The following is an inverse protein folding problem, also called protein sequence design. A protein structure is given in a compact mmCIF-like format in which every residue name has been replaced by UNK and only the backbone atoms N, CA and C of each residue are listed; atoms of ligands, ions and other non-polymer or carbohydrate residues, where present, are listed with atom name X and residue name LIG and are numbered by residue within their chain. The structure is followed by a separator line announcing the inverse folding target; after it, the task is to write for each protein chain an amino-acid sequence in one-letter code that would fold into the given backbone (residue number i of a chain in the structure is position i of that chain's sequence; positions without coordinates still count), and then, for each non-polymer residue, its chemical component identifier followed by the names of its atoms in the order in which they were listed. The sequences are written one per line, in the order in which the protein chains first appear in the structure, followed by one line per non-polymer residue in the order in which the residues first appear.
data_IF_170472656087
#
_entry.id   IF_170472656087
#
_cell.length_a   1.000
_cell.length_b   1.000
_cell.length_c   1.000
_cell.angle_alpha   90.00
_cell.angle_beta   90.00
_cell.angle_gamma   90.00
#
_symmetry.space_group_name_H-M   'P 1'
#
loop_
_entity.id
_entity.type
_entity.pdbx_description
1 polymer ?
#
# COMPACT_ATOMS: atom_id res chain seq x y z
N UNK A 1 -0.12 -51.79 -40.99
CA UNK A 1 -1.11 -51.42 -39.60
C UNK A 1 -0.90 -52.00 -38.39
N UNK A 2 0.02 -51.02 -37.32
CA UNK A 2 0.34 -51.34 -35.86
C UNK A 2 1.33 -50.06 -35.46
N UNK A 3 0.37 -49.27 -34.68
CA UNK A 3 1.01 -47.90 -34.50
C UNK A 3 1.74 -48.19 -32.98
N UNK A 4 3.42 -47.81 -33.26
CA UNK A 4 4.31 -48.05 -31.82
C UNK A 4 4.12 -46.83 -31.26
N UNK A 5 3.77 -47.14 -29.60
CA UNK A 5 3.43 -46.09 -28.44
C UNK A 5 4.80 -46.06 -28.16
N UNK A 6 5.26 -44.79 -28.16
CA UNK A 6 6.72 -44.32 -27.72
C UNK A 6 6.37 -43.65 -26.39
N UNK A 7 6.34 -43.61 -25.29
CA UNK A 7 6.41 -43.18 -23.88
C UNK A 7 6.84 -42.49 -23.23
N UNK A 8 7.16 -40.96 -23.70
CA UNK A 8 7.94 -40.04 -23.47
C UNK A 8 7.63 -39.38 -22.21
N UNK A 9 8.80 -39.68 -21.14
CA UNK A 9 8.16 -38.63 -19.90
C UNK A 9 8.95 -37.53 -20.10
N UNK A 10 7.77 -36.48 -19.83
CA UNK A 10 8.18 -35.07 -19.76
C UNK A 10 8.36 -34.90 -18.25
N UNK A 11 9.54 -34.38 -18.07
CA UNK A 11 9.80 -33.66 -16.35
C UNK A 11 9.61 -32.32 -17.18
N UNK A 12 8.16 -32.32 -16.27
CA UNK A 12 8.12 -30.63 -16.01
C UNK A 12 8.74 -29.98 -14.94
N UNK A 13 9.30 -29.54 -15.16
CA UNK A 13 10.34 -28.36 -14.02
C UNK A 13 9.28 -27.50 -13.97
N UNK A 14 8.84 -27.40 -12.41
CA UNK A 14 8.17 -26.20 -11.73
C UNK A 14 9.39 -25.23 -11.43
N UNK A 15 9.43 -24.11 -11.87
CA UNK A 15 9.99 -22.86 -11.68
C UNK A 15 9.26 -22.71 -10.74
N UNK A 16 8.93 -22.84 -9.25
CA UNK A 16 8.11 -22.34 -8.13
C UNK A 16 8.81 -20.71 -7.90
N UNK A 17 8.86 -19.76 -8.44
CA UNK A 17 8.90 -18.17 -8.21
C UNK A 17 8.61 -17.73 -7.43
N UNK A 18 9.06 -17.73 -5.85
CA UNK A 18 8.94 -17.44 -4.67
C UNK A 18 8.78 -16.04 -4.85
N UNK A 19 7.61 -15.56 -4.52
CA UNK A 19 7.19 -14.25 -4.12
C UNK A 19 7.20 -13.81 -2.99
N UNK A 20 8.57 -13.42 -3.05
CA UNK A 20 9.56 -12.31 -1.48
C UNK A 20 8.65 -11.43 -1.62
N UNK A 21 7.47 -11.34 -0.82
CA UNK A 21 6.62 -10.12 -0.32
C UNK A 21 7.55 -9.20 0.76
N UNK A 22 8.51 -8.53 -0.21
CA UNK A 22 8.56 -7.39 0.64
C UNK A 22 7.44 -6.40 0.59
N UNK A 23 6.65 -5.86 1.66
CA UNK A 23 5.94 -4.45 0.95
C UNK A 23 6.85 -3.40 0.84
N UNK A 24 7.59 -3.52 -0.27
CA UNK A 24 7.71 -2.50 -1.08
C UNK A 24 6.70 -1.11 -0.75
N UNK A 25 6.46 -0.08 -0.20
CA UNK A 25 5.66 0.79 0.24
C UNK A 25 4.61 1.15 -1.43
N UNK A 26 3.99 1.12 -1.67
CA UNK A 26 2.87 1.49 -2.46
C UNK A 26 3.18 2.67 -2.98
N UNK A 27 4.00 3.03 -4.31
CA UNK A 27 4.00 4.10 -4.48
C UNK A 27 3.51 4.73 -5.56
N UNK A 28 2.88 6.33 -5.06
CA UNK A 28 1.72 6.62 -6.39
C UNK A 28 2.79 6.64 -7.76
N UNK A 29 1.78 6.46 -8.77
CA UNK A 29 2.15 5.84 -10.40
C UNK A 29 3.23 7.46 -10.81
N UNK A 30 3.96 7.53 -11.61
CA UNK A 30 4.84 8.05 -12.10
C UNK A 30 3.88 9.88 -12.36
N UNK A 31 2.52 9.58 -12.88
CA UNK A 31 1.30 11.27 -12.58
C UNK A 31 1.35 11.74 -11.51
N UNK A 32 1.39 10.60 -10.33
CA UNK A 32 0.95 11.48 -8.83
C UNK A 32 -0.35 11.42 -8.57
N UNK A 33 -0.99 11.18 -7.56
CA UNK A 33 -2.35 11.43 -7.17
C UNK A 33 -2.61 12.37 -6.79
N UNK A 34 -3.59 12.66 -7.70
CA UNK A 34 -4.90 14.30 -7.79
C UNK A 34 -5.29 14.28 -6.47
N UNK A 35 -5.33 15.18 -5.74
CA UNK A 35 -6.06 15.82 -4.56
C UNK A 35 -7.04 17.58 -5.14
N UNK A 36 -7.37 17.46 -3.79
CA UNK A 36 -8.08 19.09 -3.50
C UNK A 36 -7.86 19.29 -2.13
N UNK A 37 -7.13 20.55 -2.03
CA UNK A 37 -7.28 20.67 -0.66
C UNK A 37 -7.91 22.27 -0.32
N UNK A 38 -8.67 22.21 0.25
CA UNK A 38 -9.13 23.64 0.76
C UNK A 38 -8.71 24.37 2.36
N UNK A 39 -7.83 25.65 1.51
CA UNK A 39 -7.26 26.11 2.51
C UNK A 39 -7.60 27.00 3.80
N UNK A 40 -7.34 27.30 4.94
CA UNK A 40 -8.41 28.22 6.00
C UNK A 40 -8.57 29.41 5.41
N UNK A 41 -8.45 29.75 4.18
CA UNK A 41 -9.47 31.47 3.67
C UNK A 41 -10.67 30.75 3.02
N UNK A 42 -10.67 29.59 2.67
CA UNK A 42 -11.58 28.83 2.15
C UNK A 42 -11.11 29.00 0.69
N UNK A 43 -10.41 28.81 0.16
CA UNK A 43 -9.41 28.68 -1.64
C UNK A 43 -9.03 27.48 -1.35
N UNK A 44 -9.66 26.75 -2.78
CA UNK A 44 -9.38 25.32 -2.92
C UNK A 44 -7.77 25.47 -3.65
N UNK A 45 -6.97 24.64 -3.25
CA UNK A 45 -5.60 24.39 -4.28
C UNK A 45 -5.79 22.62 -4.51
N UNK A 46 -5.39 22.70 -6.00
CA UNK A 46 -5.32 21.43 -6.71
C UNK A 46 -4.30 20.78 -6.38
N UNK A 47 -3.91 19.27 -6.17
CA UNK A 47 -2.45 19.13 -5.55
C UNK A 47 -2.22 17.38 -6.77
N UNK A 48 -0.67 17.29 -6.78
CA UNK A 48 -0.80 16.40 -7.02
C UNK A 48 0.37 15.60 -6.28
N UNK A 49 0.15 14.41 -5.58
CA UNK A 49 1.32 13.91 -4.71
C UNK A 49 1.78 12.76 -5.07
N UNK A 50 3.17 12.65 -4.38
CA UNK A 50 4.20 11.63 -5.23
C UNK A 50 4.35 11.11 -4.33
N UNK A 51 5.36 9.87 -4.64
CA UNK A 51 6.03 8.94 -4.05
C UNK A 51 5.39 7.94 -2.59
N UNK A 52 5.77 7.44 -1.72
CA UNK A 52 4.80 6.94 -0.44
C UNK A 52 4.90 6.84 0.80
N UNK A 53 4.40 6.09 2.12
CA UNK A 53 4.32 6.07 3.03
C UNK A 53 5.72 6.62 4.05
N UNK A 54 6.81 6.53 3.39
CA UNK A 54 8.06 6.48 3.57
C UNK A 54 8.71 8.13 3.36
N UNK A 55 8.42 8.68 2.24
CA UNK A 55 8.28 9.85 1.82
C UNK A 55 7.27 9.87 0.11
N UNK A 56 7.27 11.19 0.81
CA UNK A 56 6.27 11.93 -0.49
C UNK A 56 6.84 13.87 -0.92
N UNK A 57 6.49 13.56 -1.79
CA UNK A 57 6.35 15.06 -1.93
C UNK A 57 4.85 15.44 -2.81
N UNK A 58 4.81 17.11 -2.94
CA UNK A 58 3.65 17.61 -3.37
C UNK A 58 3.71 18.49 -4.04
N UNK A 59 2.90 18.71 -5.43
CA UNK A 59 2.94 19.71 -6.47
C UNK A 59 2.32 20.22 -7.04
N UNK A 60 1.65 21.33 -7.11
CA UNK A 60 0.39 21.75 -7.91
C UNK A 60 0.88 21.20 -9.32
N UNK A 61 -0.77 21.16 -9.84
CA UNK A 61 -0.89 20.51 -11.59
C UNK A 61 0.40 21.35 -12.34
N UNK A 62 0.95 22.88 -11.90
CA UNK A 62 1.52 23.66 -12.89
C UNK A 62 2.90 23.30 -12.79
N UNK A 63 3.31 22.22 -11.55
CA UNK A 63 4.90 21.44 -11.40
C UNK A 63 5.81 22.45 -10.17
N UNK A 64 4.88 23.09 -9.58
CA UNK A 64 5.67 24.10 -8.48
C UNK A 64 5.30 22.78 -7.20
N UNK A 65 6.50 23.06 -6.38
CA UNK A 65 6.64 21.86 -5.18
C UNK A 65 5.62 23.30 -4.06
N UNK A 66 4.88 21.90 -3.15
CA UNK A 66 4.55 22.51 -2.44
C UNK A 66 4.51 21.91 -1.17
N UNK A 67 4.79 22.86 0.32
CA UNK A 67 5.03 22.25 1.55
C UNK A 67 3.59 22.82 2.70
N UNK A 68 3.31 22.13 3.51
CA UNK A 68 2.20 22.55 4.06
C UNK A 68 2.51 22.98 5.43
N UNK A 69 2.43 24.05 5.97
CA UNK A 69 2.60 24.79 7.13
C UNK A 69 1.25 25.04 7.90
N UNK A 70 0.95 24.59 8.87
CA UNK A 70 -0.02 24.77 9.60
C UNK A 70 -1.22 24.23 8.99
N UNK A 71 -2.24 24.71 8.03
CA UNK A 71 -3.23 24.34 7.80
C UNK A 71 -2.74 24.99 6.11
N UNK A 72 -1.85 25.36 5.60
CA UNK A 72 -1.81 26.46 4.25
C UNK A 72 -1.06 26.02 3.43
N UNK A 73 -0.86 25.52 2.52
CA UNK A 73 0.01 25.04 1.42
C UNK A 73 1.03 26.02 1.34
N UNK A 74 1.89 26.22 0.93
CA UNK A 74 3.18 27.11 0.58
C UNK A 74 3.99 26.85 -0.87
N UNK A 75 4.17 27.61 -1.74
CA UNK A 75 4.94 27.02 -2.66
C UNK A 75 6.59 27.09 -2.12
N UNK A 76 7.48 26.03 -2.29
CA UNK A 76 8.46 25.57 -1.88
C UNK A 76 9.66 25.49 -2.73
N UNK A 77 10.70 25.97 -2.42
CA UNK A 77 11.93 25.89 -2.29
C UNK A 77 12.87 24.48 -1.95
N UNK A 78 14.17 24.42 -2.43
CA UNK A 78 15.31 23.38 -1.83
C UNK A 78 16.44 24.92 -0.59
N UNK A 79 15.93 24.54 0.10
CA UNK A 79 16.89 24.76 1.31
C UNK A 79 18.01 24.76 0.48
N UNK A 80 19.39 26.37 1.36
CA UNK A 80 20.37 26.35 0.68
C UNK A 80 21.39 25.38 1.20
N UNK A 81 21.49 24.23 1.77
CA UNK A 81 21.90 23.37 2.89
C UNK A 81 21.68 22.07 1.45
N UNK A 82 20.78 22.40 0.46
CA UNK A 82 19.81 21.33 -0.33
C UNK A 82 19.24 20.21 0.56
N UNK A 83 18.77 20.07 2.02
CA UNK A 83 18.42 19.10 3.15
C UNK A 83 17.34 19.21 3.52
N UNK A 84 16.10 20.43 3.16
CA UNK A 84 14.71 20.96 3.48
C UNK A 84 13.81 21.00 2.36
N UNK A 85 12.71 20.75 2.02
CA UNK A 85 12.18 21.90 0.94
C UNK A 85 11.21 22.92 2.38
N UNK A 86 11.44 24.11 1.75
CA UNK A 86 11.36 25.35 2.90
C UNK A 86 10.40 25.92 2.19
N UNK A 87 9.16 26.40 3.26
CA UNK A 87 8.11 27.07 2.32
C UNK A 87 8.57 28.52 1.47
N UNK A 88 8.20 28.99 1.07
CA UNK A 88 8.12 30.56 0.52
C UNK A 88 6.92 31.04 1.31
N UNK A 89 7.13 32.58 1.41
CA UNK A 89 6.18 33.24 1.71
C UNK A 89 4.87 33.54 0.86
N UNK A 90 4.85 32.67 -0.15
CA UNK A 90 3.80 32.74 -1.04
C UNK A 90 2.49 31.35 -0.93
N UNK A 91 1.22 31.72 -0.35
CA UNK A 91 0.65 30.45 -0.45
C UNK A 91 0.09 29.96 -1.84
N UNK A 92 -0.57 28.71 -2.34
CA UNK A 92 -0.31 27.84 -3.19
C UNK A 92 -1.77 28.07 -3.73
N UNK A 93 -2.71 28.88 -2.91
CA UNK A 93 -3.79 29.23 -3.93
C UNK A 93 -3.54 31.07 -4.62
N UNK A 94 -2.10 31.25 -4.28
CA UNK A 94 -1.59 32.76 -5.57
C UNK A 94 -0.58 32.10 -6.29
N UNK A 95 -0.59 33.44 -7.36
CA UNK A 95 0.41 33.14 -7.91
C UNK A 95 1.63 32.98 -7.48
N UNK A 96 2.48 32.18 -8.62
CA UNK A 96 3.46 31.18 -8.16
C UNK A 96 4.57 32.57 -8.11
N UNK A 97 5.58 32.04 -7.52
CA UNK A 97 6.61 33.11 -7.39
C UNK A 97 7.76 33.48 -8.70
N UNK A 98 7.62 34.50 -9.54
CA UNK A 98 8.26 34.89 -10.99
C UNK A 98 9.91 33.36 -10.55
N UNK A 99 10.39 32.68 -11.74
CA UNK A 99 11.63 32.03 -11.69
C UNK A 99 11.75 30.78 -10.49
N UNK A 100 10.58 30.76 -9.55
CA UNK A 100 10.10 29.22 -9.06
C UNK A 100 10.91 28.20 -10.00
N UNK A 101 11.79 27.07 -9.47
CA UNK A 101 11.79 25.55 -9.95
C UNK A 101 10.76 24.71 -9.95
N UNK A 102 10.60 24.25 -10.89
CA UNK A 102 9.60 23.21 -11.19
C UNK A 102 10.01 21.98 -10.67
N UNK A 103 8.66 21.25 -10.08
CA UNK A 103 9.73 19.58 -9.47
C UNK A 103 11.00 19.65 -8.92
N UNK A 104 10.63 20.08 -7.86
CA UNK A 104 12.42 21.00 -7.21
C UNK A 104 11.82 19.74 -5.94
N UNK A 105 12.81 18.84 -5.58
CA UNK A 105 12.42 17.62 -4.96
C UNK A 105 13.75 17.59 -4.10
N UNK A 106 13.58 17.05 -2.77
CA UNK A 106 14.96 16.60 -2.38
C UNK A 106 16.20 15.74 -3.28
N UNK A 107 17.58 16.27 -2.86
CA UNK A 107 18.44 14.98 -3.35
C UNK A 107 18.59 13.91 -2.86
N UNK A 108 18.48 12.64 -3.92
CA UNK A 108 18.54 11.06 -3.91
C UNK A 108 18.56 10.62 -2.13
N UNK A 109 20.17 11.07 -1.80
CA UNK A 109 20.60 10.85 -0.63
C UNK A 109 19.49 11.44 0.43
N UNK A 110 19.14 12.76 0.56
CA UNK A 110 18.27 12.95 1.60
C UNK A 110 16.99 12.18 1.55
N UNK A 111 16.46 12.09 0.22
CA UNK A 111 15.36 11.05 0.36
C UNK A 111 15.31 9.94 0.84
N UNK A 112 16.89 9.21 0.37
CA UNK A 112 17.23 7.89 1.23
C UNK A 112 17.11 7.65 2.72
N UNK A 113 17.77 9.13 3.04
CA UNK A 113 17.66 9.33 4.93
C UNK A 113 15.76 9.72 5.37
N UNK A 114 15.59 9.97 4.78
CA UNK A 114 13.61 10.86 5.29
C UNK A 114 13.10 8.92 5.27
N UNK A 115 13.38 8.67 3.88
CA UNK A 115 12.55 6.98 3.86
C UNK A 115 13.34 6.14 4.66
N UNK A 116 14.23 5.54 5.60
CA UNK A 116 15.15 5.07 6.51
C UNK A 116 14.41 5.48 7.52
N UNK A 117 14.68 6.58 8.15
CA UNK A 117 13.76 7.58 8.98
C UNK A 117 12.35 6.73 9.59
N UNK A 118 11.85 7.44 8.22
CA UNK A 118 10.25 6.84 8.60
C UNK A 118 10.13 5.34 8.61
N UNK A 119 10.49 4.41 7.36
CA UNK A 119 10.12 3.98 7.51
C UNK A 119 10.44 2.68 9.01
N UNK A 120 11.97 2.67 9.81
CA UNK A 120 11.70 2.32 10.83
C UNK A 120 11.05 3.19 12.27
N UNK A 121 10.79 4.63 11.54
CA UNK A 121 9.52 4.73 12.64
C UNK A 121 8.14 4.06 12.20
N UNK A 122 7.61 3.68 11.39
CA UNK A 122 6.62 3.22 10.72
C UNK A 122 6.10 1.54 11.07
N UNK A 123 7.54 0.83 10.49
CA UNK A 123 7.52 -0.25 10.30
C UNK A 123 7.35 -0.80 12.03
N UNK A 124 7.54 -0.50 13.23
CA UNK A 124 7.25 -1.14 14.80
C UNK A 124 7.77 -2.82 14.46
N UNK A 125 7.40 -3.42 15.26
CA UNK A 125 7.28 -4.47 15.52
C UNK A 125 7.36 -5.77 14.36
N UNK A 126 7.02 -4.80 13.42
CA UNK A 126 6.11 -5.72 12.05
C UNK A 126 7.81 -6.16 11.35
N UNK A 127 8.82 -5.58 11.17
CA UNK A 127 10.12 -5.93 10.51
C UNK A 127 10.54 -7.27 11.41
N UNK A 128 10.55 -7.06 12.43
CA UNK A 128 11.21 -7.96 13.17
C UNK A 128 10.39 -9.13 13.22
N UNK A 129 8.93 -9.51 12.84
CA UNK A 129 8.12 -10.35 12.97
C UNK A 129 8.55 -11.25 11.60
N UNK A 130 8.44 -10.02 10.52
CA UNK A 130 8.42 -10.81 9.18
C UNK A 130 9.96 -11.46 9.26
N UNK A 131 11.21 -10.76 9.47
CA UNK A 131 12.68 -11.33 9.75
C UNK A 131 12.20 -12.74 10.42
N UNK A 132 11.78 -12.84 11.64
CA UNK A 132 11.41 -13.81 12.05
C UNK A 132 10.94 -15.18 11.86
N UNK A 133 9.98 -14.60 10.68
CA UNK A 133 9.11 -15.35 10.07
C UNK A 133 9.62 -16.03 8.86
N UNK A 134 10.69 -15.20 8.11
CA UNK A 134 11.45 -15.39 6.66
C UNK A 134 12.64 -16.54 7.79
N UNK A 135 13.19 -16.15 7.98
CA UNK A 135 14.25 -17.04 8.74
C UNK A 135 13.68 -18.77 8.65
N UNK A 136 12.51 -18.02 9.66
CA UNK A 136 11.93 -19.61 10.31
C UNK A 136 11.99 -20.67 8.80
N UNK A 137 11.02 -19.96 7.72
CA UNK A 137 10.76 -20.29 6.66
C UNK A 137 12.27 -21.13 6.05
N UNK A 138 13.10 -20.16 5.90
CA UNK A 138 14.64 -20.54 4.91
C UNK A 138 14.90 -21.83 5.94
N UNK A 139 14.97 -21.55 7.36
CA UNK A 139 16.00 -22.75 7.94
C UNK A 139 14.90 -24.40 7.64
N UNK A 140 13.48 -24.24 7.40
CA UNK A 140 13.18 -25.45 7.25
C UNK A 140 13.09 -25.55 5.63
N UNK A 141 13.30 -24.76 4.91
CA UNK A 141 14.28 -25.22 3.17
C UNK A 141 15.51 -25.40 3.04
N UNK A 142 16.47 -24.91 3.58
CA UNK A 142 17.97 -25.40 3.94
C UNK A 142 17.62 -27.10 5.05
N UNK A 143 16.87 -26.98 5.55
CA UNK A 143 17.03 -28.39 6.78
C UNK A 143 16.21 -29.48 5.71
N UNK A 144 15.30 -29.06 4.60
CA UNK A 144 14.65 -30.17 3.70
C UNK A 144 15.65 -31.13 3.37
N UNK A 145 16.80 -30.94 2.75
CA UNK A 145 18.02 -32.06 3.15
C UNK A 145 18.43 -32.70 4.04
N UNK A 146 18.22 -32.91 4.87
CA UNK A 146 18.20 -33.65 6.28
C UNK A 146 16.61 -34.25 6.77
N UNK A 147 16.46 -35.55 6.75
CA UNK A 147 15.43 -35.92 7.81
C UNK A 147 15.08 -35.87 8.81
N UNK A 148 14.78 -34.69 9.62
CA UNK A 148 15.10 -34.64 10.68
C UNK A 148 13.89 -32.98 11.12
N UNK A 149 12.82 -32.85 10.66
CA UNK A 149 11.64 -32.02 11.46
C UNK A 149 12.25 -31.83 12.57
N UNK A 150 12.96 -30.56 12.84
CA UNK A 150 12.79 -30.43 14.09
C UNK A 150 11.63 -29.47 14.75
N UNK A 151 11.55 -29.25 16.05
CA UNK A 151 10.58 -29.22 17.04
C UNK A 151 10.41 -27.58 16.95
N UNK A 152 11.26 -26.71 16.37
CA UNK A 152 10.84 -25.37 16.08
C UNK A 152 10.34 -25.16 14.74
N UNK A 153 10.29 -25.63 14.09
CA UNK A 153 9.22 -26.07 12.63
C UNK A 153 7.97 -25.85 12.77
N UNK A 154 7.02 -26.78 13.95
CA UNK A 154 6.09 -27.05 14.68
C UNK A 154 5.44 -26.04 15.60
N UNK A 155 6.75 -24.63 15.98
CA UNK A 155 6.19 -23.79 16.90
C UNK A 155 6.34 -21.99 16.25
N UNK A 156 6.58 -22.40 15.03
CA UNK A 156 6.52 -21.34 14.31
C UNK A 156 5.15 -21.01 12.88
N UNK A 157 4.55 -22.44 13.26
CA UNK A 157 3.42 -23.05 12.52
C UNK A 157 1.73 -22.03 13.58
N UNK A 158 1.90 -20.96 13.01
CA UNK A 158 0.28 -20.67 12.42
C UNK A 158 0.39 -21.31 11.12
N UNK A 159 -0.26 -22.20 11.28
CA UNK A 159 -0.65 -23.02 10.21
C UNK A 159 -1.37 -21.93 9.31
N UNK A 160 -0.62 -22.43 7.97
CA UNK A 160 -1.17 -21.01 6.72
C UNK A 160 -2.73 -21.58 7.17
N UNK A 161 -3.68 -20.32 7.07
CA UNK A 161 -4.54 -19.76 7.03
C UNK A 161 -5.09 -20.72 6.02
N UNK A 162 -5.49 -21.90 5.65
CA UNK A 162 -6.19 -22.38 4.63
C UNK A 162 -7.08 -23.25 4.20
N UNK A 163 -8.02 -23.22 3.42
CA UNK A 163 -9.32 -24.11 3.35
C UNK A 163 -10.05 -22.91 3.25
N UNK A 164 -11.68 -23.05 3.97
CA UNK A 164 -12.44 -22.51 4.01
C UNK A 164 -12.35 -21.73 5.44
N UNK A 165 -12.77 -20.59 5.43
CA UNK A 165 -12.73 -19.62 6.80
C UNK A 165 -14.21 -18.65 6.64
N UNK A 166 -14.95 -18.75 7.59
CA UNK A 166 -15.60 -17.78 7.76
C UNK A 166 -15.12 -16.50 8.27
N UNK A 167 -15.41 -15.59 7.08
CA UNK A 167 -15.22 -13.75 8.19
C UNK A 167 -16.50 -13.22 8.91
N UNK A 168 -15.90 -12.13 9.72
CA UNK A 168 -17.18 -11.98 10.48
C UNK A 168 -16.91 -10.34 10.06
N UNK A 169 -17.77 -9.71 9.20
CA UNK A 169 -17.87 -8.19 8.64
C UNK A 169 -18.49 -7.28 9.71
N UNK A 170 -18.10 -6.73 10.39
CA UNK A 170 -19.20 -5.74 11.32
C UNK A 170 -19.02 -4.13 11.08
N UNK A 171 -19.94 -3.85 10.36
CA UNK A 171 -20.07 -2.60 10.15
C UNK A 171 -21.02 -1.47 11.38
N UNK A 172 -20.24 -0.66 11.44
CA UNK A 172 -20.86 0.17 12.78
C UNK A 172 -20.50 2.05 12.01
N UNK A 173 -21.72 2.10 12.69
CA UNK A 173 -22.16 3.67 12.63
C UNK A 173 -21.85 4.25 14.27
N UNK A 174 -21.02 5.63 14.15
CA UNK A 174 -21.58 6.28 15.40
C UNK A 174 -22.29 7.46 15.06
N UNK A 175 -23.08 8.33 16.19
CA UNK A 175 -23.62 9.06 16.33
C UNK A 175 -22.95 10.65 15.78
N UNK A 176 -22.92 11.44 15.07
CA UNK A 176 -22.23 12.52 14.63
C UNK A 176 -21.39 13.41 15.89
N UNK A 177 -20.99 13.17 16.17
CA UNK A 177 -20.27 14.35 17.55
C UNK A 177 -20.43 16.09 17.03
N UNK A 178 -21.30 16.23 17.70
CA UNK A 178 -22.32 17.61 18.64
C UNK A 178 -21.18 18.74 18.42
N UNK A 179 -20.23 18.89 18.68
CA UNK A 179 -18.37 19.11 18.76
C UNK A 179 -18.14 19.53 17.40
N UNK A 180 -18.15 18.62 16.68
CA UNK A 180 -17.08 18.64 15.36
C UNK A 180 -18.38 19.11 14.39
N UNK A 181 -18.15 20.11 13.34
CA UNK A 181 -18.54 20.35 12.41
C UNK A 181 -19.07 19.71 11.31
N UNK A 182 -17.76 18.31 11.11
CA UNK A 182 -18.03 17.77 10.10
C UNK A 182 -18.77 16.72 9.70
N UNK A 183 -19.73 16.90 8.75
CA UNK A 183 -21.04 16.10 8.25
C UNK A 183 -20.03 14.90 7.79
N UNK A 184 -19.65 13.71 8.55
CA UNK A 184 -18.99 12.18 8.36
C UNK A 184 -20.07 12.05 7.06
N UNK A 185 -19.44 12.09 5.47
CA UNK A 185 -19.83 11.74 4.43
C UNK A 185 -19.47 10.07 4.38
N UNK A 186 -20.14 9.51 5.08
CA UNK A 186 -20.23 8.19 5.18
C UNK A 186 -20.84 7.16 3.61
N UNK A 187 -19.30 7.44 2.40
CA UNK A 187 -20.11 6.85 1.00
C UNK A 187 -19.38 5.55 1.00
N UNK A 188 -19.53 4.76 2.51
CA UNK A 188 -19.22 3.48 2.70
C UNK A 188 -20.40 2.50 1.88
N UNK A 189 -20.48 1.53 0.90
CA UNK A 189 -21.32 0.96 0.65
C UNK A 189 -22.53 0.63 2.15
N UNK A 190 -23.41 1.18 1.49
CA UNK A 190 -24.88 1.43 2.75
C UNK A 190 -25.55 0.27 2.72
N UNK A 191 -25.63 -0.95 2.25
CA UNK A 191 -26.60 -1.05 2.56
C UNK A 191 -25.89 -3.01 2.80
N UNK A 192 -26.25 -3.52 3.82
CA UNK A 192 -26.40 -5.31 4.12
C UNK A 192 -25.78 -6.12 3.05
N UNK A 193 -26.60 -5.75 2.36
CA UNK A 193 -26.81 -6.61 0.96
C UNK A 193 -24.85 -6.27 0.38
N UNK A 194 -24.93 -5.30 0.05
CA UNK A 194 -24.00 -4.72 -1.26
C UNK A 194 -22.36 -5.25 -0.40
N UNK A 195 -22.71 -5.12 1.30
CA UNK A 195 -21.86 -5.67 2.01
C UNK A 195 -21.18 -6.84 2.37
N UNK A 196 -22.86 -8.19 2.06
CA UNK A 196 -22.57 -9.45 1.64
C UNK A 196 -22.04 -10.01 0.54
N UNK A 197 -22.62 -8.94 -0.39
CA UNK A 197 -21.68 -8.82 -1.85
C UNK A 197 -20.47 -9.07 -1.78
N UNK A 198 -20.18 -8.12 -1.41
CA UNK A 198 -18.31 -7.35 -1.66
C UNK A 198 -17.76 -7.71 -0.89
N UNK A 199 -17.83 -8.48 -0.30
CA UNK A 199 -17.37 -9.67 0.97
C UNK A 199 -17.35 -11.41 0.11
N UNK A 200 -18.43 -11.77 -0.72
CA UNK A 200 -18.50 -13.19 -0.94
C UNK A 200 -18.88 -13.09 -2.62
N UNK A 201 -19.32 -12.17 -3.52
CA UNK A 201 -19.69 -12.62 -4.55
C UNK A 201 -18.84 -12.76 -5.39
N UNK A 202 -18.69 -14.01 -6.21
CA UNK A 202 -17.72 -14.28 -7.40
C UNK A 202 -18.21 -13.06 -8.11
N UNK A 203 -16.40 -12.88 -8.68
CA UNK A 203 -16.52 -12.00 -9.86
C UNK A 203 -17.39 -10.70 -9.05
N UNK A 204 -17.19 -10.07 -8.09
CA UNK A 204 -18.12 -8.92 -7.78
C UNK A 204 -16.90 -7.84 -8.71
N UNK A 205 -18.14 -6.70 -9.35
CA UNK A 205 -17.47 -6.05 -10.20
C UNK A 205 -18.39 -4.59 -9.84
N UNK A 206 -19.29 -4.06 -8.56
CA UNK A 206 -19.89 -2.64 -8.03
C UNK A 206 -18.25 -1.79 -7.85
N UNK A 207 -18.71 -0.56 -8.18
CA UNK A 207 -17.75 0.37 -7.78
C UNK A 207 -16.39 0.63 -8.79
N UNK A 208 -16.28 -0.15 -9.66
CA UNK A 208 -15.13 -0.35 -10.27
C UNK A 208 -14.14 -1.21 -9.58
N UNK A 209 -14.50 -2.55 -9.01
CA UNK A 209 -13.68 -3.49 -8.04
C UNK A 209 -13.77 -4.47 -9.24
N UNK A 210 -12.64 -5.57 -8.97
CA UNK A 210 -12.40 -6.60 -10.10
C UNK A 210 -12.15 -8.08 -9.14
N UNK A 211 -12.89 -7.80 -7.98
CA UNK A 211 -13.40 -9.17 -7.04
C UNK A 211 -14.00 -9.03 -6.04
N UNK A 212 -14.20 -9.68 -4.86
CA UNK A 212 -14.87 -9.45 -3.88
C UNK A 212 -13.61 -9.93 -3.02
N UNK A 213 -13.75 -9.68 -1.14
CA UNK A 213 -12.73 -9.94 -0.70
C UNK A 213 -12.50 -11.61 -0.62
N UNK A 214 -13.48 -12.23 -0.85
CA UNK A 214 -13.45 -13.43 -1.13
C UNK A 214 -12.35 -14.06 -2.39
N UNK A 215 -12.44 -12.95 -3.26
CA UNK A 215 -11.86 -13.37 -4.85
C UNK A 215 -10.87 -13.12 -4.20
N UNK A 216 -10.36 -11.82 -3.72
CA UNK A 216 -8.58 -12.05 -3.57
C UNK A 216 -8.00 -12.90 -2.76
N UNK A 217 -8.59 -13.17 -1.73
CA UNK A 217 -7.69 -14.11 -0.65
C UNK A 217 -7.71 -15.57 -1.52
N UNK A 218 -8.56 -15.66 -2.42
CA UNK A 218 -8.91 -17.42 -3.52
C UNK A 218 -7.56 -17.02 -4.20
N UNK A 219 -7.40 -15.52 -5.41
CA UNK A 219 -6.64 -15.75 -6.08
C UNK A 219 -5.13 -15.50 -6.02
N UNK A 220 -4.84 -14.63 -4.70
CA UNK A 220 -4.08 -14.40 -4.22
C UNK A 220 -3.15 -15.44 -3.00
N UNK A 221 -4.34 -16.71 -2.79
CA UNK A 221 -3.22 -18.07 -2.61
C UNK A 221 -3.49 -18.78 -3.39
N UNK A 222 -3.83 -19.00 -4.59
CA UNK A 222 -3.46 -19.98 -5.59
C UNK A 222 -4.70 -20.58 -5.30
N UNK A 223 -5.83 -20.38 -4.45
CA UNK A 223 -6.99 -21.12 -4.40
C UNK A 223 -7.11 -22.10 -2.87
N UNK A 224 -5.78 -21.64 -2.65
CA UNK A 224 -5.28 -22.57 -1.01
C UNK A 224 -6.51 -21.89 0.13
N UNK A 225 -6.81 -20.82 0.27
CA UNK A 225 -7.77 -20.03 1.38
C UNK A 225 -9.13 -19.49 0.56
N UNK A 226 -9.84 -19.89 0.82
CA UNK A 226 -11.21 -19.00 0.71
C UNK A 226 -12.02 -18.80 1.49
N UNK A 227 -12.72 -17.58 1.89
CA UNK A 227 -13.89 -16.72 2.74
C UNK A 227 -14.97 -17.37 2.44
N UNK A 228 -15.54 -17.56 2.84
CA UNK A 228 -17.10 -18.07 3.16
C UNK A 228 -17.89 -17.16 3.25
#
# INVERSE_FOLDING_TARGET
MKKSIMSGSIRCSIFLAGILGVAQAAPYGPEGHQTSWTQPNGNVVKLRVFGDENYGRTETPAGHTVVLEGMTYYYAALSQDGKSLVATSTPADQQAPAGLAKHTDLPKEQVGKVWRENHARNSGDRDQRWAARVNAVHSIREGATGNRMSKAAAKAQAAPISGSKVGLTILVQFPNDSATPANDPVTFPTTREKMERYCNQVGYSDDGNYGSVRDYFYDQSLGNLTYT
#
